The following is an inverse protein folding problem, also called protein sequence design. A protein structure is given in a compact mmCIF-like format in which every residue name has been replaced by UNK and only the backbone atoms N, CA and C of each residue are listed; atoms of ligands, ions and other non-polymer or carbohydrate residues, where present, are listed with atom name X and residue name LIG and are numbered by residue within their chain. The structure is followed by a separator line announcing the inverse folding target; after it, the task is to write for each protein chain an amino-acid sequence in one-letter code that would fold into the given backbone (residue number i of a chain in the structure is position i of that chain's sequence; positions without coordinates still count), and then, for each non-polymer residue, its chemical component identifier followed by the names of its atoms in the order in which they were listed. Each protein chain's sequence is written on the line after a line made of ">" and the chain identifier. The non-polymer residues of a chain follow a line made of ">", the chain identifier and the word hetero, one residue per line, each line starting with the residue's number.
data_IF_102874023084
#
_entry.id   IF_102874023084
#
_cell.length_a   1.000
_cell.length_b   1.000
_cell.length_c   1.000
_cell.angle_alpha   90.00
_cell.angle_beta   90.00
_cell.angle_gamma   90.00
#
_symmetry.space_group_name_H-M   'P 1'
#
loop_
_entity.id
_entity.type
_entity.pdbx_description
1 polymer ?
#
# COMPACT_ATOMS: atom_id res chain seq x y z
N UNK A 1 21.49 -54.69 -15.88
CA UNK A 1 21.72 -53.47 -14.92
C UNK A 1 21.87 -52.07 -15.68
N UNK A 2 20.56 -51.62 -15.85
CA UNK A 2 20.55 -50.01 -15.59
C UNK A 2 20.11 -49.49 -14.57
N UNK A 3 21.46 -48.53 -14.33
CA UNK A 3 21.37 -47.52 -13.44
C UNK A 3 20.81 -46.32 -13.78
N UNK A 4 19.54 -45.93 -13.97
CA UNK A 4 18.85 -44.74 -13.97
C UNK A 4 18.88 -43.77 -13.10
N UNK A 5 19.61 -42.80 -12.92
CA UNK A 5 20.59 -41.70 -11.86
C UNK A 5 19.32 -40.92 -11.37
N UNK A 6 19.12 -41.08 -10.26
CA UNK A 6 18.27 -40.15 -9.56
C UNK A 6 18.66 -39.10 -9.68
N UNK A 7 17.87 -38.09 -11.10
CA UNK A 7 18.12 -36.58 -10.93
C UNK A 7 17.92 -35.62 -9.38
N UNK A 8 19.05 -35.50 -8.54
CA UNK A 8 19.20 -35.23 -7.16
C UNK A 8 19.22 -33.53 -7.80
N UNK A 9 18.00 -32.62 -7.57
CA UNK A 9 18.01 -31.66 -7.11
C UNK A 9 16.41 -31.12 -6.33
N UNK A 10 16.40 -31.52 -5.16
CA UNK A 10 16.71 -30.77 -3.83
C UNK A 10 16.33 -29.27 -4.09
N UNK A 11 15.48 -28.81 -4.85
CA UNK A 11 14.91 -27.63 -4.02
C UNK A 11 13.72 -28.03 -3.61
N UNK A 12 14.10 -27.49 -1.98
CA UNK A 12 12.70 -27.52 -1.27
C UNK A 12 12.23 -26.27 -1.92
N UNK A 13 10.62 -26.39 -2.42
CA UNK A 13 10.15 -25.42 -2.55
C UNK A 13 9.40 -24.73 -1.47
N UNK A 14 10.69 -23.78 -1.14
CA UNK A 14 10.81 -22.32 -0.11
C UNK A 14 10.39 -21.29 -1.15
N UNK A 15 9.17 -21.72 -2.05
CA UNK A 15 8.30 -20.49 -2.39
C UNK A 15 7.87 -19.84 -1.01
N UNK A 16 8.53 -19.40 -0.41
CA UNK A 16 8.28 -18.09 0.54
C UNK A 16 7.08 -17.48 -0.20
N UNK A 17 6.34 -17.42 0.30
CA UNK A 17 5.47 -16.59 -0.41
C UNK A 17 5.27 -15.37 -0.03
N UNK A 18 5.93 -14.89 -1.18
CA UNK A 18 6.09 -13.52 -1.02
C UNK A 18 4.43 -12.31 -0.81
N UNK A 19 4.34 -12.42 0.29
CA UNK A 19 2.83 -12.21 1.04
C UNK A 19 2.29 -10.46 1.31
N UNK A 20 3.96 -9.79 0.93
CA UNK A 20 3.79 -8.43 1.99
C UNK A 20 4.76 -7.47 0.54
N UNK A 21 3.82 -6.49 0.07
CA UNK A 21 4.49 -5.41 -0.59
C UNK A 21 5.30 -4.31 0.68
N UNK A 22 6.39 -3.91 0.15
CA UNK A 22 6.92 -2.81 1.02
C UNK A 22 6.55 -1.42 -0.25
N UNK A 23 6.65 -0.39 0.59
CA UNK A 23 6.53 0.89 -0.33
C UNK A 23 7.24 1.91 -0.30
N UNK A 24 8.31 2.38 -0.73
CA UNK A 24 9.30 3.01 -0.35
C UNK A 24 8.43 4.66 -0.29
N UNK A 25 8.67 4.91 0.47
CA UNK A 25 8.05 6.67 1.07
C UNK A 25 7.99 7.49 0.12
N UNK A 26 9.05 7.29 -0.82
CA UNK A 26 9.57 8.41 -1.33
C UNK A 26 8.92 8.44 -2.66
N UNK A 27 8.75 7.05 -3.33
CA UNK A 27 7.86 6.39 -4.21
C UNK A 27 9.12 6.11 -5.36
N UNK A 28 10.69 6.42 -4.91
CA UNK A 28 11.60 6.06 -5.90
C UNK A 28 12.36 5.08 -5.94
N UNK A 29 12.05 3.76 -4.94
CA UNK A 29 12.49 2.45 -5.34
C UNK A 29 11.27 1.80 -5.82
N UNK A 30 11.89 0.97 -6.52
CA UNK A 30 10.16 -0.24 -7.40
C UNK A 30 9.27 -0.79 -5.86
N UNK A 31 8.30 -0.87 -5.97
CA UNK A 31 7.37 -1.97 -5.09
C UNK A 31 8.43 -3.32 -4.85
N UNK A 32 8.81 -3.67 -3.48
CA UNK A 32 9.20 -4.89 -2.87
C UNK A 32 8.44 -6.05 -2.26
N UNK A 33 8.20 -7.14 -2.51
CA UNK A 33 7.57 -8.29 -2.10
C UNK A 33 8.84 -9.10 -1.34
N UNK A 34 8.00 -9.55 -0.11
CA UNK A 34 8.65 -9.82 0.74
C UNK A 34 7.61 -10.83 1.74
N UNK A 35 8.65 -11.66 2.38
CA UNK A 35 7.77 -12.58 3.09
C UNK A 35 7.94 -12.41 4.63
N UNK A 36 8.45 -11.20 5.13
CA UNK A 36 8.47 -10.69 6.24
C UNK A 36 9.03 -9.22 6.25
N UNK A 37 8.23 -8.19 6.77
CA UNK A 37 9.16 -6.62 7.39
C UNK A 37 10.23 -6.82 7.84
N UNK A 38 11.41 -6.39 7.49
CA UNK A 38 12.30 -5.97 8.54
C UNK A 38 12.58 -4.72 8.95
N UNK A 39 12.78 -5.12 10.24
CA UNK A 39 13.56 -3.47 10.88
C UNK A 39 14.17 -2.35 10.36
N UNK A 40 14.97 -2.77 8.85
CA UNK A 40 15.60 -1.89 8.01
C UNK A 40 13.69 -1.16 6.93
N UNK A 41 13.06 -1.61 6.84
CA UNK A 41 11.53 -1.26 6.51
C UNK A 41 10.94 -0.41 6.77
N UNK A 42 11.11 -0.37 8.25
CA UNK A 42 10.44 0.11 9.49
C UNK A 42 11.31 1.75 9.64
N UNK A 43 12.23 1.72 9.89
CA UNK A 43 13.26 2.61 10.03
C UNK A 43 13.27 3.46 8.97
N UNK A 44 13.63 3.24 7.97
CA UNK A 44 12.79 3.77 6.29
C UNK A 44 11.58 4.24 6.27
N UNK A 45 10.76 4.32 7.18
CA UNK A 45 9.80 4.47 7.09
C UNK A 45 8.89 3.83 6.22
N UNK A 46 8.96 3.02 5.52
CA UNK A 46 8.12 2.16 4.53
C UNK A 46 6.78 1.57 5.08
N UNK A 47 5.70 2.43 3.66
CA UNK A 47 4.29 1.65 3.89
C UNK A 47 4.34 -0.03 3.74
N UNK A 48 3.89 -0.33 4.25
CA UNK A 48 3.54 -1.81 4.06
C UNK A 48 2.22 -2.58 3.90
N UNK A 49 1.54 -3.89 2.75
CA UNK A 49 0.34 -3.64 2.69
C UNK A 49 0.95 -5.12 2.29
N UNK A 50 -0.71 -6.09 2.63
CA UNK A 50 -0.46 -7.53 2.15
C UNK A 50 -0.76 -7.98 0.56
N UNK A 51 0.01 -8.12 -0.01
CA UNK A 51 -0.32 -8.51 -1.65
C UNK A 51 -1.14 -8.57 -2.50
N UNK A 52 -2.10 -9.72 -1.56
CA UNK A 52 -3.91 -9.61 -1.74
C UNK A 52 -4.41 -8.28 -1.40
N UNK A 53 -4.22 -7.14 -0.64
CA UNK A 53 -4.46 -6.45 -0.51
C UNK A 53 -4.33 -5.36 -1.19
N UNK A 54 -3.25 -5.35 -2.46
CA UNK A 54 -2.86 -4.10 -3.23
C UNK A 54 -3.88 -3.55 -4.11
N UNK A 55 -4.54 -4.61 -4.76
CA UNK A 55 -6.07 -3.71 -5.64
C UNK A 55 -6.86 -3.08 -4.94
N UNK A 56 -6.87 -3.38 -3.58
CA UNK A 56 -8.05 -3.36 -2.52
C UNK A 56 -7.79 -2.24 -2.20
N UNK A 57 -6.39 -1.78 -1.98
CA UNK A 57 -5.75 -0.15 -1.21
C UNK A 57 -6.10 1.00 -2.70
N UNK A 58 -5.98 0.20 -3.50
CA UNK A 58 -5.70 1.13 -4.77
C UNK A 58 -7.37 1.63 -4.97
N UNK A 59 -7.71 0.54 -5.41
CA UNK A 59 -9.51 0.99 -5.28
C UNK A 59 -10.08 1.93 -4.43
N UNK A 60 -9.44 1.94 -3.52
CA UNK A 60 -10.23 3.09 -2.18
C UNK A 60 -9.47 4.10 -2.00
N UNK A 61 -8.24 4.39 -2.63
CA UNK A 61 -7.33 5.08 -3.18
C UNK A 61 -8.17 6.31 -4.52
N UNK A 62 -8.71 5.46 -5.32
CA UNK A 62 -9.49 5.70 -6.93
C UNK A 62 -10.68 6.18 -6.17
N UNK A 63 -11.82 5.58 -5.18
CA UNK A 63 -12.90 6.10 -4.77
C UNK A 63 -12.56 7.67 -3.71
N UNK A 64 -11.50 7.55 -2.92
CA UNK A 64 -11.15 8.87 -2.42
C UNK A 64 -10.65 10.17 -3.12
N UNK A 65 -9.63 10.38 -4.65
CA UNK A 65 -9.45 10.81 -5.44
C UNK A 65 -10.34 11.25 -6.21
N UNK A 66 -11.44 10.55 -6.24
CA UNK A 66 -12.90 11.07 -6.93
C UNK A 66 -13.67 12.01 -6.07
N UNK A 67 -13.76 11.53 -5.14
CA UNK A 67 -14.15 12.35 -3.71
C UNK A 67 -13.96 14.10 -3.96
N UNK A 68 -12.17 14.06 -3.92
CA UNK A 68 -11.99 15.36 -4.18
C UNK A 68 -11.72 15.85 -5.06
N UNK A 69 -11.65 15.57 -6.51
CA UNK A 69 -12.06 15.81 -7.46
C UNK A 69 -13.35 16.32 -7.49
N UNK A 70 -14.21 16.17 -7.21
CA UNK A 70 -16.05 16.72 -7.39
C UNK A 70 -15.72 17.35 -6.04
N UNK A 71 -15.30 17.37 -5.34
CA UNK A 71 -15.36 18.38 -4.13
C UNK A 71 -16.65 18.01 -2.87
N UNK A 72 -16.45 16.94 -2.95
CA UNK A 72 -17.71 16.08 -2.24
C UNK A 72 -16.96 15.87 -1.09
N UNK A 73 -18.39 16.22 0.33
CA UNK A 73 -17.80 15.68 1.74
C UNK A 73 -17.44 13.99 1.43
N UNK A 74 -16.62 13.50 2.78
CA UNK A 74 -16.22 12.58 3.10
C UNK A 74 -17.19 11.89 3.88
N UNK A 75 -17.76 10.89 3.08
CA UNK A 75 -19.01 9.68 3.85
C UNK A 75 -17.85 9.22 4.88
N UNK A 76 -19.18 9.21 6.02
CA UNK A 76 -18.85 8.49 7.23
C UNK A 76 -18.00 7.14 7.29
N UNK A 77 -18.68 6.68 6.55
CA UNK A 77 -18.37 4.91 5.97
C UNK A 77 -17.31 4.72 5.50
N UNK A 78 -16.60 6.31 4.84
CA UNK A 78 -14.77 6.15 4.43
C UNK A 78 -14.11 6.66 5.71
N UNK A 79 -14.35 7.34 6.85
CA UNK A 79 -13.70 7.70 7.71
C UNK A 79 -13.11 6.67 8.19
N UNK A 80 -13.41 5.64 8.23
CA UNK A 80 -12.39 4.11 8.68
C UNK A 80 -12.87 3.32 7.76
N UNK A 81 -12.54 3.15 6.80
CA UNK A 81 -11.92 1.80 6.26
C UNK A 81 -11.26 1.18 6.41
N UNK A 82 -11.55 -0.72 6.67
CA UNK A 82 -10.53 -1.57 7.03
C UNK A 82 -10.49 -2.84 6.19
N UNK A 83 -9.33 -3.11 5.29
CA UNK A 83 -9.36 -3.64 4.20
C UNK A 83 -8.06 -4.47 4.95
N UNK A 84 -8.48 -5.60 5.48
CA UNK A 84 -7.78 -7.06 6.11
C UNK A 84 -6.40 -5.73 7.25
N UNK A 85 -5.52 -5.64 6.90
CA UNK A 85 -4.49 -5.42 8.00
C UNK A 85 -4.32 -3.55 7.59
N UNK A 86 -4.79 -3.35 6.75
CA UNK A 86 -4.91 -1.85 6.89
C UNK A 86 -5.85 -1.24 6.83
N UNK A 87 -5.70 0.24 7.57
CA UNK A 87 -6.50 1.39 7.96
C UNK A 87 -6.56 2.60 7.21
N UNK A 88 -7.64 2.75 5.91
CA UNK A 88 -7.70 4.32 5.71
C UNK A 88 -8.84 4.90 6.46
N UNK A 89 -8.37 6.03 6.75
CA UNK A 89 -8.26 7.31 7.99
C UNK A 89 -8.50 8.40 7.19
N UNK A 90 -10.05 8.83 6.67
CA UNK A 90 -9.44 9.96 5.42
C UNK A 90 -10.75 11.20 6.66
N UNK A 91 -10.41 12.01 6.90
CA UNK A 91 -11.00 13.26 7.88
C UNK A 91 -11.03 14.08 6.68
N UNK A 92 -12.25 15.21 6.87
CA UNK A 92 -12.27 16.42 6.35
C UNK A 92 -13.51 17.16 5.60
N UNK A 93 -13.70 17.98 5.56
CA UNK A 93 -15.23 18.84 4.92
C UNK A 93 -14.94 19.35 3.12
N UNK A 94 -15.57 19.77 2.99
CA UNK A 94 -15.36 20.41 1.31
C UNK A 94 -14.50 21.24 1.03
N UNK A 95 -13.85 20.37 0.19
CA UNK A 95 -12.08 21.15 0.04
C UNK A 95 -11.11 21.21 1.01
N UNK A 96 -11.12 20.42 2.17
CA UNK A 96 -9.74 20.27 3.00
C UNK A 96 -10.05 19.11 3.37
N UNK A 97 -9.06 17.67 3.05
CA UNK A 97 -8.79 16.41 3.41
C UNK A 97 -7.55 16.17 4.12
N UNK A 98 -7.65 15.30 4.89
CA UNK A 98 -6.69 14.73 5.49
C UNK A 98 -6.62 13.14 5.38
N UNK A 99 -6.05 12.27 4.44
CA UNK A 99 -5.72 10.94 4.42
C UNK A 99 -4.52 10.75 5.01
N UNK A 100 -4.32 9.56 5.74
CA UNK A 100 -3.78 8.09 6.05
C UNK A 100 -4.13 6.91 6.14
N UNK A 101 -2.94 6.64 5.43
CA UNK A 101 -3.15 4.98 5.37
C UNK A 101 -2.16 4.45 6.49
N UNK A 102 -2.71 3.91 7.48
CA UNK A 102 -1.90 2.86 8.24
C UNK A 102 -2.04 1.57 7.93
N UNK A 103 -0.84 1.21 8.18
CA UNK A 103 -1.34 -0.93 8.12
C UNK A 103 -0.54 -1.18 9.07
N UNK A 104 -0.69 -2.30 9.74
CA UNK A 104 -0.59 -2.92 11.07
C UNK A 104 -0.59 -4.55 10.86
N UNK A 105 0.70 -4.72 10.18
CA UNK A 105 1.49 -6.19 9.88
C UNK A 105 2.45 -6.32 11.01
N UNK A 106 2.09 -7.19 11.78
CA UNK A 106 3.05 -8.09 13.03
C UNK A 106 2.97 -7.34 14.18
N UNK A 107 2.24 -6.44 14.46
CA UNK A 107 1.86 -5.50 15.45
C UNK A 107 2.64 -4.08 15.39
N UNK A 108 3.33 -4.21 14.39
CA UNK A 108 3.90 -2.97 14.06
C UNK A 108 3.33 -2.21 12.39
N UNK A 109 2.98 -1.11 13.32
CA UNK A 109 2.17 0.10 12.70
C UNK A 109 2.79 1.15 11.69
N UNK A 110 2.68 1.10 10.06
CA UNK A 110 3.20 2.27 9.63
C UNK A 110 2.05 2.81 9.26
N UNK A 111 2.43 4.15 8.33
CA UNK A 111 1.57 4.98 7.50
C UNK A 111 1.63 5.96 6.95
N UNK A 112 0.98 5.95 5.86
CA UNK A 112 1.71 7.28 4.40
C UNK A 112 0.64 8.15 4.44
N UNK A 113 1.27 9.01 4.33
CA UNK A 113 0.11 10.42 3.90
C UNK A 113 -0.07 10.83 2.49
N UNK A 114 -1.01 10.65 1.94
CA UNK A 114 -1.49 10.92 0.88
C UNK A 114 -1.83 12.20 0.47
N UNK A 115 -2.52 12.74 1.45
CA UNK A 115 -3.21 14.51 1.37
C UNK A 115 -2.94 15.03 2.24
N UNK A 116 -2.20 16.41 2.38
CA UNK A 116 -2.34 17.25 3.36
C UNK A 116 -3.27 17.99 3.26
N UNK A 117 -3.72 19.05 4.54
CA UNK A 117 -4.71 19.90 4.94
C UNK A 117 -3.80 21.20 4.01
N UNK A 118 -2.53 21.00 3.75
CA UNK A 118 -1.95 22.49 4.28
C UNK A 118 -2.03 22.19 2.41
N UNK A 119 -1.78 21.49 1.89
CA UNK A 119 -1.02 21.13 -0.02
C UNK A 119 -2.96 21.71 -0.35
N UNK A 120 -2.50 22.35 -1.98
CA UNK A 120 -3.32 22.59 -2.64
C UNK A 120 -4.62 21.50 -2.94
N UNK A 121 -5.45 21.75 -4.04
CA UNK A 121 -6.63 20.50 -4.25
C UNK A 121 -5.75 19.78 -5.51
N UNK A 122 -5.13 20.36 -6.33
CA UNK A 122 -4.19 20.27 -7.38
C UNK A 122 -3.28 19.08 -6.76
N UNK A 123 -1.99 19.44 -5.79
CA UNK A 123 -1.52 19.06 -5.51
C UNK A 123 -1.22 17.72 -4.48
N UNK A 124 -2.84 17.31 -3.94
CA UNK A 124 -3.45 16.62 -3.39
C UNK A 124 -3.80 15.57 -4.48
N UNK A 125 -4.47 15.95 -5.58
CA UNK A 125 -4.79 15.10 -6.91
C UNK A 125 -3.55 14.43 -7.43
N UNK A 126 -2.70 15.47 -7.57
CA UNK A 126 -1.46 14.93 -8.13
C UNK A 126 -0.29 13.77 -7.29
N UNK A 127 -0.61 14.29 -5.89
CA UNK A 127 0.44 13.33 -5.38
C UNK A 127 -0.51 11.63 -5.09
N UNK A 128 -1.94 11.89 -5.32
CA UNK A 128 -2.67 10.65 -5.46
C UNK A 128 -2.89 9.75 -6.78
N UNK A 129 -2.06 10.75 -7.71
CA UNK A 129 -2.29 10.21 -8.78
C UNK A 129 -0.45 9.73 -9.18
N UNK A 130 0.18 9.92 -8.66
CA UNK A 130 1.89 9.27 -8.82
C UNK A 130 1.85 8.71 -7.84
N UNK A 131 1.05 8.23 -6.79
CA UNK A 131 0.82 6.97 -5.93
C UNK A 131 0.37 6.01 -6.74
N UNK A 132 -0.83 6.31 -7.03
CA UNK A 132 -1.61 4.45 -8.23
C UNK A 132 -0.76 4.76 -9.62
N UNK A 133 0.34 5.41 -9.71
CA UNK A 133 0.74 4.65 -11.02
C UNK A 133 1.61 4.47 -10.91
N UNK A 134 2.68 4.85 -9.46
CA UNK A 134 3.58 4.21 -8.50
C UNK A 134 3.14 2.48 -8.28
N UNK A 135 1.87 2.59 -7.47
CA UNK A 135 1.58 0.77 -7.10
C UNK A 135 1.23 0.07 -8.63
N UNK A 136 0.75 0.69 -10.07
CA UNK A 136 0.32 0.22 -11.22
C UNK A 136 1.21 -0.33 -12.30
N UNK A 137 2.55 0.83 -11.62
CA UNK A 137 3.91 -0.32 -12.11
C UNK A 137 4.49 -1.57 -11.26
N UNK A 138 3.83 -1.74 -10.14
CA UNK A 138 4.09 -2.88 -9.76
C UNK A 138 3.41 -4.48 -9.76
N UNK A 139 2.49 -4.16 -10.77
CA UNK A 139 1.16 -5.53 -11.19
C UNK A 139 2.23 -6.03 -12.64
#
# INVERSE_FOLDING_TARGET
>A
MKRIILLGMLLPLFASSQKIAVIDPKLQKPVTYVSKVSMNHLVEGCFVVDRDNINNVMEGIRAFRALIDDKKDIPDNMKSVIKGSTYFTASGDKGNYSIVLDTKIDKQGTYFILVNKKDSRKENLESIDNFLAYLDKAK
#
